data_IF_576476464082
#
_entry.id   IF_576476464082
#
_cell.length_a   1.000
_cell.length_b   1.000
_cell.length_c   1.000
_cell.angle_alpha   90.00
_cell.angle_beta   90.00
_cell.angle_gamma   90.00
#
_symmetry.space_group_name_H-M   'P 1'
#
loop_
_entity.id
_entity.type
_entity.pdbx_description
1 polymer ?
#
# COMPACT_ATOMS: atom_id res chain seq x y z
N UNK A 1 -36.68 5.92 6.09
CA UNK A 1 -37.40 6.68 5.51
C UNK A 1 -37.90 5.78 3.33
N UNK A 2 -36.98 5.40 3.03
CA UNK A 2 -37.09 4.48 1.33
C UNK A 2 -37.49 3.02 1.46
N UNK A 3 -37.46 2.41 2.70
CA UNK A 3 -38.27 1.05 2.58
C UNK A 3 -39.23 1.01 2.73
N UNK A 4 -40.51 1.87 3.16
CA UNK A 4 -41.51 2.23 3.01
C UNK A 4 -42.07 2.43 1.40
N UNK A 5 -41.86 3.27 1.10
CA UNK A 5 -41.85 3.35 -0.71
C UNK A 5 -41.82 2.21 -1.86
N UNK A 6 -41.66 0.69 -0.99
CA UNK A 6 -41.14 -0.34 -1.75
C UNK A 6 -42.10 -1.48 -1.26
N UNK A 7 -42.56 -1.42 -0.02
CA UNK A 7 -43.86 -2.35 -0.36
C UNK A 7 -45.07 -2.23 -1.60
N UNK A 8 -45.53 -2.70 -2.16
CA UNK A 8 -46.24 -2.81 -3.29
C UNK A 8 -48.22 -3.34 -2.41
N UNK A 9 -48.12 -3.04 -1.24
CA UNK A 9 -49.56 -3.43 -0.54
C UNK A 9 -49.54 -2.41 0.24
N UNK A 10 -50.74 -1.83 0.90
CA UNK A 10 -51.29 -1.01 1.44
C UNK A 10 -50.90 -1.30 2.82
N UNK A 11 -51.28 -2.71 3.49
CA UNK A 11 -51.13 -3.38 4.48
C UNK A 11 -49.89 -3.34 5.40
N UNK A 12 -49.22 -3.66 4.49
CA UNK A 12 -47.66 -4.17 4.71
C UNK A 12 -47.12 -2.79 5.04
N UNK A 13 -46.79 -1.66 4.31
CA UNK A 13 -46.30 -0.33 4.54
C UNK A 13 -47.04 0.38 5.84
N UNK A 14 -48.25 0.18 6.39
CA UNK A 14 -48.63 0.57 7.53
C UNK A 14 -48.27 -0.64 8.58
N UNK A 15 -47.98 -1.80 8.75
CA UNK A 15 -47.98 -2.78 10.07
C UNK A 15 -46.30 -2.09 9.69
N UNK A 16 -45.55 -2.11 8.93
CA UNK A 16 -44.00 -1.66 8.79
C UNK A 16 -44.13 -0.74 9.70
N UNK A 17 -44.79 0.47 9.17
CA UNK A 17 -44.60 1.80 10.17
C UNK A 17 -44.94 2.32 11.60
N UNK A 18 -46.02 1.15 11.46
CA UNK A 18 -46.51 1.27 12.99
C UNK A 18 -45.38 0.45 13.79
N UNK A 19 -44.73 -0.99 13.67
CA UNK A 19 -43.63 -1.69 14.32
C UNK A 19 -42.77 -0.61 14.35
N UNK A 20 -42.31 -0.38 13.42
CA UNK A 20 -40.93 0.72 13.38
C UNK A 20 -40.88 1.68 14.74
N UNK A 21 -41.68 2.41 14.29
CA UNK A 21 -42.27 3.33 16.06
C UNK A 21 -42.14 2.60 17.39
N UNK A 22 -42.21 1.54 17.64
CA UNK A 22 -41.91 0.92 18.41
C UNK A 22 -41.13 0.10 19.02
N UNK A 23 -39.73 0.20 17.93
CA UNK A 23 -38.80 -0.95 17.75
C UNK A 23 -37.50 -1.02 19.20
N UNK A 24 -37.48 0.51 19.75
CA UNK A 24 -37.17 0.17 20.80
C UNK A 24 -37.62 -0.25 22.24
N UNK A 25 -39.15 -0.38 22.16
CA UNK A 25 -39.93 -1.18 22.77
C UNK A 25 -40.04 -2.18 22.77
N UNK A 26 -40.16 -2.54 21.15
CA UNK A 26 -40.03 -4.54 21.22
C UNK A 26 -41.52 -4.83 20.93
N UNK A 27 -42.52 -3.98 21.40
CA UNK A 27 -44.12 -4.43 20.97
C UNK A 27 -44.76 -3.21 20.44
N UNK A 28 -45.99 -3.15 20.04
CA UNK A 28 -46.64 -2.19 19.98
C UNK A 28 -47.74 -2.10 20.95
N UNK A 29 -48.39 -1.26 21.73
CA UNK A 29 -49.75 -1.02 22.35
C UNK A 29 -50.58 -2.13 21.81
N UNK A 30 -51.28 -2.79 23.13
CA UNK A 30 -52.81 -3.73 22.67
C UNK A 30 -53.72 -2.62 21.48
N UNK A 31 -54.30 -3.35 20.58
CA UNK A 31 -55.44 -2.88 20.15
C UNK A 31 -56.73 -3.73 19.88
N UNK A 32 -57.95 -3.91 20.05
CA UNK A 32 -59.23 -4.04 20.13
C UNK A 32 -58.44 -4.63 18.15
N UNK A 33 -59.55 -5.90 17.72
CA UNK A 33 -59.68 -5.82 16.69
C UNK A 33 -60.90 -4.89 15.59
N UNK A 34 -61.49 -4.13 16.16
CA UNK A 34 -62.24 -3.07 15.64
C UNK A 34 -61.27 -1.54 15.46
N UNK A 35 -60.45 -1.52 16.72
CA UNK A 35 -59.67 -0.59 16.72
C UNK A 35 -58.09 -0.98 15.18
N UNK A 36 -58.01 -1.93 15.33
CA UNK A 36 -57.08 -2.83 14.25
C UNK A 36 -57.94 -2.46 12.67
N UNK A 37 -59.29 -3.03 13.02
CA UNK A 37 -59.82 -2.62 11.21
C UNK A 37 -59.77 -0.59 10.78
N UNK A 38 -59.74 -0.30 11.84
CA UNK A 38 -59.94 1.50 11.33
C UNK A 38 -58.74 1.44 11.60
N UNK A 39 -57.60 1.16 12.24
CA UNK A 39 -55.77 1.87 11.79
C UNK A 39 -56.00 1.51 10.73
N UNK A 40 -56.37 0.34 10.16
CA UNK A 40 -55.73 -0.43 9.12
C UNK A 40 -56.73 0.33 7.62
N UNK A 41 -57.68 1.34 7.87
CA UNK A 41 -58.55 1.58 6.96
C UNK A 41 -59.31 0.80 6.15
N UNK A 42 -60.10 -0.45 7.33
CA UNK A 42 -60.60 -1.50 6.56
C UNK A 42 -62.13 -0.89 7.02
N UNK A 43 -62.73 -1.18 5.69
CA UNK A 43 -64.42 -0.68 5.72
C UNK A 43 -64.85 -1.82 6.80
N UNK A 44 -66.00 -1.68 7.01
CA UNK A 44 -66.98 -2.76 8.27
C UNK A 44 -67.15 -3.96 7.35
N UNK A 45 -67.76 -3.78 5.62
CA UNK A 45 -68.25 -4.62 4.70
C UNK A 45 -66.92 -5.23 4.55
N UNK A 46 -65.49 -5.16 4.22
CA UNK A 46 -64.21 -5.60 4.22
C UNK A 46 -64.23 -6.73 5.10
N UNK A 47 -63.96 -7.99 4.34
CA UNK A 47 -63.43 -8.90 5.45
C UNK A 47 -63.75 -9.04 6.41
N UNK A 48 -65.27 -9.01 6.62
CA UNK A 48 -66.30 -9.26 7.41
C UNK A 48 -65.81 -9.92 8.96
N UNK A 49 -65.20 -11.42 8.38
CA UNK A 49 -65.04 -12.51 8.81
C UNK A 49 -63.59 -12.08 9.45
N UNK A 50 -63.28 -12.30 10.63
CA UNK A 50 -61.87 -12.43 11.12
C UNK A 50 -60.99 -13.29 10.62
N UNK A 51 -61.57 -14.40 9.89
CA UNK A 51 -60.45 -15.00 9.24
C UNK A 51 -60.16 -14.33 7.88
N UNK A 52 -60.64 -13.94 7.19
CA UNK A 52 -60.36 -13.43 5.96
C UNK A 52 -59.57 -11.82 6.28
N UNK A 53 -59.90 -11.25 7.58
CA UNK A 53 -59.13 -10.12 8.25
C UNK A 53 -57.51 -10.60 8.46
N UNK A 54 -57.93 -11.61 9.46
CA UNK A 54 -56.34 -12.22 9.89
C UNK A 54 -55.45 -12.47 8.15
N UNK A 55 -56.26 -13.54 7.23
CA UNK A 55 -55.43 -13.91 6.30
C UNK A 55 -54.54 -12.53 5.43
N UNK A 56 -56.03 -11.70 5.16
CA UNK A 56 -55.28 -10.47 4.03
C UNK A 56 -54.35 -9.47 4.83
N UNK A 57 -54.93 -9.41 5.90
CA UNK A 57 -54.65 -7.75 6.90
C UNK A 57 -53.44 -8.19 7.47
N UNK A 58 -53.34 -8.99 8.08
CA UNK A 58 -52.52 -9.53 9.29
C UNK A 58 -51.40 -10.29 8.73
N UNK A 59 -51.53 -11.95 8.43
CA UNK A 59 -50.63 -12.32 8.01
C UNK A 59 -50.15 -12.57 6.75
N UNK A 60 -50.70 -12.03 5.81
CA UNK A 60 -50.16 -11.79 4.19
C UNK A 60 -48.73 -10.94 4.48
N UNK A 61 -49.98 -9.32 4.99
CA UNK A 61 -48.81 -8.39 5.04
C UNK A 61 -47.48 -8.79 5.78
N UNK A 62 -47.63 -9.19 7.06
CA UNK A 62 -46.35 -9.54 8.02
C UNK A 62 -45.23 -10.78 7.25
N UNK A 63 -46.01 -11.31 6.68
CA UNK A 63 -44.80 -12.30 5.55
C UNK A 63 -44.26 -11.26 4.89
N UNK A 64 -44.81 -10.79 4.26
CA UNK A 64 -44.42 -9.70 2.94
C UNK A 64 -43.37 -8.89 3.78
N UNK A 65 -43.33 -8.60 4.70
CA UNK A 65 -42.23 -7.42 5.41
C UNK A 65 -40.98 -8.55 5.96
N UNK A 66 -41.13 -9.62 6.28
CA UNK A 66 -40.03 -10.42 7.42
C UNK A 66 -39.77 -11.45 5.74
N UNK A 67 -40.13 -11.73 4.62
CA UNK A 67 -39.29 -12.01 3.54
C UNK A 67 -38.71 -10.73 2.52
N UNK A 68 -39.18 -9.58 3.09
CA UNK A 68 -38.41 -8.79 2.40
C UNK A 68 -36.96 -8.42 2.90
N UNK A 69 -35.77 -8.57 1.59
CA UNK A 69 -34.99 -8.43 1.60
C UNK A 69 -34.18 -6.90 2.26
N UNK A 70 -35.14 -5.78 2.07
CA UNK A 70 -35.37 -4.48 2.37
C UNK A 70 -35.44 -4.11 3.75
N UNK A 71 -36.31 -5.14 4.28
CA UNK A 71 -37.15 -4.60 5.51
C UNK A 71 -35.95 -5.28 6.47
N UNK A 72 -36.01 -3.54 7.77
CA UNK A 72 -34.67 -4.07 8.66
C UNK A 72 -35.49 -4.70 9.87
N UNK A 73 -36.82 -4.59 10.10
CA UNK A 73 -37.57 -5.44 11.11
C UNK A 73 -38.04 -7.04 10.89
N UNK A 74 -38.43 -7.61 11.99
CA UNK A 74 -39.28 -8.81 11.97
C UNK A 74 -40.25 -8.45 12.74
N UNK A 75 -41.30 -9.24 12.09
CA UNK A 75 -42.97 -8.58 12.75
C UNK A 75 -43.56 -9.89 13.00
N UNK A 76 -44.49 -10.14 14.11
CA UNK A 76 -44.99 -11.13 14.89
C UNK A 76 -46.79 -10.64 15.61
N UNK A 77 -47.08 -11.45 14.96
CA UNK A 77 -48.58 -10.92 15.10
C UNK A 77 -48.92 -11.77 16.61
N UNK A 78 -49.09 -10.87 18.18
CA UNK A 78 -49.76 -11.84 19.28
C UNK A 78 -51.48 -11.20 19.42
N UNK A 79 -52.07 -12.78 19.39
CA UNK A 79 -53.40 -12.61 19.76
C UNK A 79 -53.92 -12.63 21.29
N UNK A 80 -54.92 -11.58 21.59
CA UNK A 80 -55.54 -11.83 22.73
C UNK A 80 -57.07 -12.78 22.36
N UNK A 81 -57.68 -13.97 22.81
CA UNK A 81 -58.22 -14.86 23.08
C UNK A 81 -59.88 -14.41 24.33
N UNK A 82 -60.54 -14.19 23.75
CA UNK A 82 -62.00 -14.78 25.06
C UNK A 82 -62.43 -15.87 24.92
N UNK A 83 -62.06 -16.92 25.03
CA UNK A 83 -62.77 -18.22 24.75
C UNK A 83 -62.38 -18.68 23.33
N UNK A 84 -62.97 -18.77 22.58
CA UNK A 84 -62.99 -18.86 21.13
C UNK A 84 -62.85 -17.95 19.75
N UNK A 85 -63.12 -16.73 20.42
CA UNK A 85 -63.31 -15.39 19.99
C UNK A 85 -61.91 -14.70 19.74
N UNK A 86 -61.08 -14.19 19.10
CA UNK A 86 -60.16 -12.72 19.55
C UNK A 86 -60.32 -11.58 19.30
N UNK A 87 -59.90 -11.24 20.54
CA UNK A 87 -60.50 -10.02 21.19
C UNK A 87 -59.22 -8.87 20.71
N UNK A 88 -58.22 -9.22 20.77
CA UNK A 88 -57.24 -8.28 20.06
C UNK A 88 -56.26 -8.79 19.80
N UNK A 89 -55.12 -7.44 19.35
CA UNK A 89 -53.63 -7.71 18.83
C UNK A 89 -52.92 -7.09 19.56
N UNK A 90 -51.41 -7.49 19.34
CA UNK A 90 -50.54 -6.65 19.80
C UNK A 90 -49.00 -7.34 18.44
N UNK A 91 -48.48 -6.58 17.98
CA UNK A 91 -47.27 -6.47 17.09
C UNK A 91 -46.35 -6.78 18.07
N UNK A 92 -45.51 -7.92 18.00
CA UNK A 92 -43.83 -7.83 18.81
C UNK A 92 -43.33 -7.03 17.57
N UNK A 93 -41.79 -6.52 17.42
CA UNK A 93 -41.20 -5.82 16.65
C UNK A 93 -39.48 -6.29 17.21
N UNK A 94 -38.66 -7.09 16.79
CA UNK A 94 -37.33 -6.82 16.55
C UNK A 94 -36.92 -6.24 15.32
N UNK A 95 -35.58 -6.02 15.61
CA UNK A 95 -34.42 -5.93 14.56
C UNK A 95 -34.33 -6.96 14.05
N UNK A 96 -34.55 -7.28 12.69
CA UNK A 96 -33.94 -8.31 11.91
C UNK A 96 -32.93 -7.84 12.15
N UNK A 97 -32.20 -8.99 12.61
CA UNK A 97 -30.50 -8.96 12.45
C UNK A 97 -30.58 -9.25 11.37
N UNK A 98 -29.71 -8.20 10.33
CA UNK A 98 -29.27 -8.67 9.44
C UNK A 98 -28.04 -9.47 10.11
N UNK A 99 -28.53 -11.17 9.99
CA UNK A 99 -27.41 -11.79 9.84
C UNK A 99 -26.78 -11.58 8.51
N UNK A 100 -25.76 -10.94 8.91
CA UNK A 100 -24.85 -11.54 7.56
C UNK A 100 -25.00 -12.88 7.24
N UNK A 101 -25.79 -13.14 6.59
CA UNK A 101 -25.81 -13.91 5.44
C UNK A 101 -24.59 -15.61 6.04
N UNK A 102 -25.02 -16.38 6.85
CA UNK A 102 -23.85 -17.46 6.84
C UNK A 102 -23.17 -17.26 6.04
N UNK A 103 -21.99 -16.85 6.41
CA UNK A 103 -20.72 -17.18 5.29
C UNK A 103 -20.71 -18.32 5.31
N UNK A 104 -20.89 -19.15 4.17
CA UNK A 104 -20.31 -20.17 3.88
C UNK A 104 -19.83 -19.46 3.07
N UNK A 105 -18.15 -19.42 3.83
CA UNK A 105 -16.80 -19.51 3.08
C UNK A 105 -16.82 -20.02 2.44
N UNK A 106 -17.11 -19.78 0.85
CA UNK A 106 -17.29 -20.41 0.11
C UNK A 106 -15.91 -20.66 -0.80
N UNK A 107 -15.04 -21.49 0.01
CA UNK A 107 -13.97 -22.04 0.07
C UNK A 107 -12.92 -20.64 -0.46
N UNK A 108 -12.80 -19.87 -0.25
CA UNK A 108 -12.83 -18.56 -0.58
C UNK A 108 -11.11 -19.00 -1.33
N UNK A 109 -11.04 -19.22 -2.89
CA UNK A 109 -9.90 -19.38 -3.67
C UNK A 109 -9.03 -18.33 -3.40
N UNK A 110 -7.69 -18.38 -3.08
CA UNK A 110 -6.72 -17.81 -2.38
C UNK A 110 -6.53 -16.50 -3.73
N UNK A 111 -7.43 -16.50 -4.54
CA UNK A 111 -7.18 -16.19 -5.98
C UNK A 111 -8.16 -14.15 -5.61
N UNK A 112 -9.29 -14.73 -4.83
CA UNK A 112 -10.04 -13.60 -4.41
C UNK A 112 -9.68 -12.81 -3.08
N UNK A 113 -9.10 -13.28 -2.04
CA UNK A 113 -8.95 -13.23 -0.70
C UNK A 113 -8.57 -12.05 -0.18
N UNK A 114 -7.89 -11.23 -1.64
CA UNK A 114 -7.29 -9.55 -1.19
C UNK A 114 -9.03 -8.32 -1.87
N UNK A 115 -10.24 -9.01 -2.39
CA UNK A 115 -10.86 -8.34 -2.82
C UNK A 115 -11.69 -7.63 -1.59
N UNK A 116 -11.92 -6.15 -1.55
CA UNK A 116 -12.73 -5.53 -0.73
C UNK A 116 -14.16 -5.58 -1.16
N UNK A 117 -14.86 -6.00 -1.97
CA UNK A 117 -15.89 -6.70 -2.02
C UNK A 117 -16.55 -7.88 -2.18
N UNK A 118 -17.09 -8.56 -1.82
CA UNK A 118 -18.14 -10.09 -2.97
C UNK A 118 -18.14 -10.40 -3.99
N UNK A 119 -17.27 -10.68 -4.49
CA UNK A 119 -17.51 -11.24 -6.39
C UNK A 119 -18.23 -12.14 -5.97
N UNK A 120 -19.52 -12.72 -7.38
CA UNK A 120 -20.35 -14.09 -6.84
C UNK A 120 -19.38 -15.05 -7.42
N UNK A 121 -19.69 -16.12 -7.12
CA UNK A 121 -19.05 -17.30 -7.63
C UNK A 121 -19.31 -17.58 -9.17
N UNK A 122 -20.53 -17.30 -9.77
CA UNK A 122 -20.55 -17.57 -10.97
C UNK A 122 -19.51 -16.49 -11.55
N UNK A 123 -19.00 -15.47 -11.25
CA UNK A 123 -18.01 -14.78 -11.97
C UNK A 123 -16.58 -15.27 -11.20
N UNK A 124 -16.79 -15.42 -10.34
CA UNK A 124 -15.34 -16.31 -10.06
C UNK A 124 -15.16 -17.36 -10.70
N UNK A 125 -16.03 -18.51 -11.19
CA UNK A 125 -15.71 -19.47 -12.43
C UNK A 125 -15.21 -19.12 -13.20
N UNK A 126 -15.59 -17.76 -14.20
CA UNK A 126 -15.74 -17.33 -15.53
C UNK A 126 -14.38 -16.62 -15.20
N UNK A 127 -13.76 -16.03 -13.95
CA UNK A 127 -12.11 -15.35 -13.74
C UNK A 127 -11.40 -16.62 -13.88
N UNK A 128 -11.85 -17.55 -13.09
CA UNK A 128 -10.72 -18.88 -13.13
C UNK A 128 -10.65 -19.43 -14.32
N UNK A 129 -11.75 -19.71 -14.98
CA UNK A 129 -11.47 -20.06 -16.48
C UNK A 129 -10.36 -19.73 -17.73
N UNK A 130 -10.09 -18.37 -17.47
CA UNK A 130 -9.78 -17.15 -18.21
C UNK A 130 -8.82 -16.82 -17.88
N UNK A 131 -8.34 -16.81 -16.49
CA UNK A 131 -6.82 -16.53 -16.06
C UNK A 131 -6.35 -17.21 -14.91
N UNK A 132 -5.10 -17.32 -14.62
CA UNK A 132 -4.48 -18.45 -13.47
C UNK A 132 -5.00 -17.45 -11.73
N UNK A 133 -5.11 -18.18 -10.93
CA UNK A 133 -5.31 -17.68 -9.47
C UNK A 133 -4.24 -16.33 -9.26
N UNK A 134 -2.80 -16.38 -9.59
CA UNK A 134 -2.11 -15.44 -9.12
C UNK A 134 -2.09 -14.44 -10.14
N UNK A 135 -2.85 -14.51 -11.41
CA UNK A 135 -3.11 -12.90 -12.23
C UNK A 135 -4.25 -12.78 -11.69
N UNK A 136 -5.52 -13.32 -11.48
CA UNK A 136 -6.53 -12.84 -10.88
C UNK A 136 -6.08 -11.88 -8.88
N UNK A 137 -5.45 -12.48 -8.53
CA UNK A 137 -5.18 -11.83 -7.03
C UNK A 137 -4.22 -10.78 -7.21
N UNK A 138 -3.20 -10.57 -8.02
CA UNK A 138 -2.38 -9.52 -8.49
C UNK A 138 -3.40 -8.06 -9.20
N UNK A 139 -4.46 -8.80 -10.81
CA UNK A 139 -5.23 -7.83 -10.71
C UNK A 139 -5.99 -6.99 -10.02
N UNK A 140 -6.87 -7.74 -8.94
CA UNK A 140 -7.54 -7.39 -7.90
C UNK A 140 -6.65 -6.31 -6.48
N UNK A 141 -5.29 -6.41 -6.31
CA UNK A 141 -4.41 -5.94 -5.71
C UNK A 141 -4.43 -4.46 -6.30
N UNK A 142 -4.12 -4.18 -7.71
CA UNK A 142 -3.80 -3.38 -8.94
C UNK A 142 -4.90 -2.54 -8.84
N UNK A 143 -6.22 -2.92 -8.79
CA UNK A 143 -7.24 -2.46 -8.78
C UNK A 143 -7.61 -1.71 -7.20
N UNK A 144 -7.30 -2.24 -6.66
CA UNK A 144 -7.56 -1.47 -5.32
C UNK A 144 -6.65 -0.17 -5.04
N UNK A 145 -5.28 -0.51 -5.30
CA UNK A 145 -4.81 0.32 -5.34
C UNK A 145 -5.05 1.40 -6.35
N UNK A 146 -5.29 1.19 -7.20
CA UNK A 146 -6.46 2.74 -8.18
C UNK A 146 -7.71 3.35 -7.74
N UNK A 147 -8.20 2.17 -6.79
CA UNK A 147 -9.96 2.39 -6.03
C UNK A 147 -8.93 3.74 -4.95
N UNK A 148 -8.36 3.20 -4.62
CA UNK A 148 -7.54 4.26 -3.36
C UNK A 148 -6.89 5.72 -3.59
N UNK A 149 -6.53 5.68 -4.92
CA UNK A 149 -5.84 6.94 -5.84
C UNK A 149 -7.54 7.53 -6.15
N UNK A 150 -8.57 7.18 -6.42
CA UNK A 150 -9.58 7.69 -7.08
C UNK A 150 -10.21 8.28 -5.72
N UNK A 151 -10.14 7.54 -4.31
CA UNK A 151 -10.79 7.94 -3.08
C UNK A 151 -9.76 8.85 -3.10
N UNK A 152 -8.79 8.86 -2.68
CA UNK A 152 -7.79 10.24 -2.60
C UNK A 152 -8.06 11.72 -3.52
N UNK A 153 -8.30 11.42 -4.35
CA UNK A 153 -9.09 12.30 -5.12
C UNK A 153 -10.63 12.84 -5.03
N UNK A 154 -11.38 11.95 -3.59
CA UNK A 154 -12.71 12.39 -3.72
C UNK A 154 -13.94 11.67 -4.43
N UNK A 155 -13.18 10.66 -5.70
CA UNK A 155 -14.41 10.43 -6.41
C UNK A 155 -15.04 9.26 -6.29
N UNK A 156 -16.33 9.10 -6.25
CA UNK A 156 -16.80 7.76 -5.97
C UNK A 156 -16.44 6.57 -7.00
N UNK A 157 -16.15 5.78 -6.38
CA UNK A 157 -14.98 4.35 -6.23
C UNK A 157 -16.58 2.98 -6.15
N UNK A 158 -16.48 2.78 -7.31
CA UNK A 158 -17.34 1.28 -7.63
C UNK A 158 -16.16 -0.06 -7.57
N UNK A 159 -15.65 -0.59 -6.59
CA UNK A 159 -14.74 -1.79 -6.09
C UNK A 159 -15.30 -3.15 -7.51
N UNK A 160 -16.50 -2.78 -7.37
CA UNK A 160 -17.17 -4.56 -7.98
C UNK A 160 -17.00 -3.92 -9.61
N UNK A 161 -17.06 -3.32 -10.34
CA UNK A 161 -17.13 -2.48 -11.53
C UNK A 161 -15.49 -2.47 -12.11
N UNK A 162 -14.49 -2.11 -11.10
CA UNK A 162 -12.97 -2.32 -11.42
C UNK A 162 -12.69 -3.54 -11.53
N UNK A 163 -13.12 -4.09 -10.67
CA UNK A 163 -12.75 -5.74 -10.50
C UNK A 163 -12.77 -6.50 -11.51
N UNK A 164 -14.22 -6.06 -12.41
CA UNK A 164 -14.56 -6.73 -13.38
C UNK A 164 -13.63 -6.46 -14.83
N UNK A 165 -13.31 -5.13 -14.82
CA UNK A 165 -12.45 -4.45 -16.03
C UNK A 165 -11.40 -4.74 -15.44
N UNK A 166 -10.19 -5.18 -14.57
CA UNK A 166 -9.24 -5.35 -13.94
C UNK A 166 -8.74 -6.94 -14.14
N UNK A 167 -9.66 -7.61 -14.00
CA UNK A 167 -9.01 -8.93 -13.98
C UNK A 167 -9.38 -9.46 -15.52
N UNK A 168 -10.30 -9.04 -16.58
CA UNK A 168 -10.67 -9.22 -18.31
C UNK A 168 -9.43 -8.51 -18.41
N UNK A 169 -8.66 -7.28 -18.30
CA UNK A 169 -8.06 -6.74 -18.82
C UNK A 169 -6.65 -7.04 -18.19
N UNK A 170 -6.55 -8.39 -17.36
CA UNK A 170 -5.57 -8.95 -16.24
C UNK A 170 -3.92 -7.46 -16.30
N UNK A 171 -4.68 -6.78 -15.77
CA UNK A 171 -3.90 -5.38 -14.69
C UNK A 171 -2.83 -6.23 -14.26
N UNK A 172 -2.97 -7.03 -13.39
CA UNK A 172 -1.91 -7.88 -12.81
C UNK A 172 -0.85 -8.33 -13.65
N UNK A 173 -0.80 -8.75 -14.71
CA UNK A 173 0.35 -9.27 -15.74
C UNK A 173 0.96 -7.81 -16.04
N UNK A 174 0.69 -6.44 -16.57
CA UNK A 174 0.96 -5.33 -16.36
C UNK A 174 1.64 -5.08 -15.24
N UNK A 175 1.07 -5.08 -13.84
CA UNK A 175 2.24 -4.60 -12.85
C UNK A 175 3.17 -5.76 -13.00
N UNK A 176 3.43 -6.83 -12.97
CA UNK A 176 4.56 -8.05 -12.64
C UNK A 176 5.51 -7.22 -13.85
N UNK A 177 5.15 -7.32 -15.32
CA UNK A 177 6.11 -6.44 -16.39
C UNK A 177 6.62 -5.09 -15.74
N UNK A 178 5.67 -4.13 -15.28
CA UNK A 178 6.36 -2.91 -14.72
C UNK A 178 7.52 -3.54 -13.17
N UNK A 179 6.82 -3.86 -12.63
CA UNK A 179 8.11 -4.43 -11.35
C UNK A 179 9.40 -5.18 -12.08
N UNK A 180 9.14 -5.99 -12.81
CA UNK A 180 10.43 -6.29 -13.97
C UNK A 180 11.61 -5.43 -14.28
N UNK A 181 10.65 -4.77 -15.38
CA UNK A 181 11.48 -3.76 -15.93
C UNK A 181 11.95 -2.85 -14.86
N UNK A 182 10.96 -2.58 -13.94
CA UNK A 182 11.77 -0.88 -12.28
C UNK A 182 13.23 -2.15 -11.82
N UNK A 183 13.05 -3.35 -11.37
CA UNK A 183 14.09 -4.19 -10.86
C UNK A 183 15.54 -4.14 -11.56
N UNK A 184 14.86 -4.49 -13.10
CA UNK A 184 16.19 -4.58 -13.43
C UNK A 184 17.25 -3.05 -14.06
N UNK A 185 15.93 -1.63 -13.83
CA UNK A 185 16.35 -0.56 -14.21
C UNK A 185 17.69 -0.41 -12.88
N UNK A 186 16.65 -0.44 -11.60
CA UNK A 186 17.36 -0.45 -10.53
C UNK A 186 18.95 -1.60 -10.62
N UNK A 187 18.22 -2.43 -10.65
CA UNK A 187 19.31 -3.83 -10.54
C UNK A 187 20.81 -2.94 -11.57
N UNK A 188 20.56 -2.25 -12.83
CA UNK A 188 21.54 -2.06 -13.30
C UNK A 188 22.04 -0.39 -13.30
N UNK A 189 21.05 0.31 -12.74
CA UNK A 189 21.66 1.30 -11.79
C UNK A 189 22.99 1.05 -10.89
N UNK A 190 22.49 0.05 -10.07
CA UNK A 190 23.80 -0.28 -8.93
C UNK A 190 24.47 -1.24 -9.39
N UNK A 191 24.51 -1.98 -10.77
CA UNK A 191 25.46 -2.30 -11.22
C UNK A 191 26.76 -0.84 -11.71
N UNK A 192 26.43 -0.15 -12.60
CA UNK A 192 27.07 0.76 -12.88
C UNK A 192 27.68 1.50 -11.86
N UNK A 193 27.08 2.17 -10.78
CA UNK A 193 27.28 2.60 -9.75
C UNK A 193 28.60 2.26 -8.79
N UNK A 194 29.00 0.69 -9.18
CA UNK A 194 29.71 -0.46 -8.55
C UNK A 194 30.49 -0.27 -8.97
N UNK A 195 30.54 -0.94 -10.45
CA UNK A 195 31.77 -0.93 -11.62
C UNK A 195 31.95 0.52 -11.70
N UNK A 196 31.67 1.93 -11.54
CA UNK A 196 31.94 2.99 -11.28
C UNK A 196 33.24 3.34 -10.25
N UNK A 197 32.41 3.01 -8.86
CA UNK A 197 33.37 3.07 -7.77
C UNK A 197 34.30 1.80 -7.64
N UNK A 198 34.40 0.70 -8.46
CA UNK A 198 35.60 -0.51 -8.78
C UNK A 198 36.48 0.22 -10.00
N UNK A 199 36.15 0.58 -10.66
CA UNK A 199 36.85 1.82 -11.44
C UNK A 199 37.48 2.80 -11.22
N UNK A 200 37.06 3.47 -10.31
CA UNK A 200 38.06 4.25 -9.12
C UNK A 200 38.68 3.97 -8.32
N UNK A 201 38.71 2.78 -7.68
CA UNK A 201 39.55 1.80 -6.74
C UNK A 201 40.63 1.46 -7.31
N UNK A 202 40.85 1.04 -8.49
CA UNK A 202 41.72 0.61 -9.24
C UNK A 202 42.93 1.74 -9.71
N UNK A 203 41.94 2.43 -10.24
CA UNK A 203 42.80 3.64 -10.86
C UNK A 203 43.07 4.47 -9.45
N UNK A 204 42.85 4.78 -8.70
CA UNK A 204 43.26 5.31 -7.31
C UNK A 204 44.96 4.42 -6.89
N UNK A 205 44.09 3.07 -7.05
CA UNK A 205 45.38 2.07 -6.13
C UNK A 205 46.80 2.00 -7.37
N UNK A 206 46.32 1.98 -9.26
CA UNK A 206 47.24 2.02 -9.98
C UNK A 206 48.11 3.46 -9.97
N UNK A 207 47.22 4.52 -9.42
CA UNK A 207 48.22 5.90 -9.53
C UNK A 207 49.17 5.61 -8.26
N UNK A 208 48.59 5.31 -7.38
CA UNK A 208 49.25 5.51 -6.00
C UNK A 208 50.45 4.15 -6.28
N UNK A 209 50.45 3.03 -7.22
CA UNK A 209 51.50 2.09 -6.89
C UNK A 209 52.50 2.76 -8.33
N UNK A 210 52.12 3.71 -9.01
CA UNK A 210 52.76 4.45 -9.78
C UNK A 210 53.73 5.50 -9.43
N UNK A 211 52.59 6.11 -8.33
CA UNK A 211 53.55 7.13 -7.80
C UNK A 211 54.20 6.52 -6.84
N UNK A 212 54.33 5.68 -6.07
CA UNK A 212 55.28 4.81 -5.46
C UNK A 212 56.92 4.55 -5.67
N UNK A 213 56.46 3.50 -7.13
CA UNK A 213 57.86 3.41 -8.12
C UNK A 213 58.44 4.65 -8.57
N UNK A 214 57.67 5.86 -8.61
CA UNK A 214 58.53 7.19 -9.53
C UNK A 214 59.04 7.90 -8.44
N UNK A 215 58.65 8.03 -7.21
CA UNK A 215 59.11 8.46 -5.84
C UNK A 215 60.08 7.44 -5.34
N UNK A 216 60.47 6.28 -5.55
CA UNK A 216 61.47 5.49 -5.42
C UNK A 216 62.37 5.82 -6.27
N UNK A 217 62.22 5.52 -7.20
CA UNK A 217 63.49 5.74 -8.25
C UNK A 217 64.48 7.08 -8.21
N UNK A 218 63.48 8.40 -8.03
CA UNK A 218 63.98 9.74 -7.71
C UNK A 218 64.94 9.59 -6.35
N UNK A 219 64.58 8.98 -5.29
CA UNK A 219 65.05 8.62 -3.97
C UNK A 219 66.24 8.14 -4.09
N UNK A 220 66.29 7.09 -5.52
CA UNK A 220 67.45 6.20 -5.29
C UNK A 220 68.15 7.12 -5.96
N UNK A 221 68.12 7.84 -7.13
CA UNK A 221 69.44 9.06 -7.81
C UNK A 221 69.64 9.78 -6.66
N UNK A 222 68.73 10.67 -5.92
CA UNK A 222 69.18 11.23 -4.84
C UNK A 222 69.92 10.90 -4.02
N UNK A 223 69.99 9.78 -3.51
CA UNK A 223 70.31 8.97 -2.26
C UNK A 223 71.86 8.90 -3.47
N UNK A 224 72.25 8.15 -4.11
CA UNK A 224 73.42 7.84 -5.06
C UNK A 224 74.33 9.57 -5.84
N UNK A 225 74.28 10.76 -4.71
CA UNK A 225 74.85 11.98 -4.74
C UNK A 225 75.93 11.90 -4.14
N UNK A 226 77.15 12.77 -3.88
CA UNK A 226 77.53 13.05 -3.04
C UNK A 226 76.50 14.00 -1.71
N UNK A 227 77.03 13.85 -0.33
CA UNK A 227 76.17 14.31 0.30
C UNK A 227 76.13 16.05 0.37
N UNK A 228 77.15 16.61 0.11
CA UNK A 228 76.88 17.76 -0.27
C UNK A 228 76.04 18.24 -1.23
N UNK A 229 75.87 17.46 -2.46
CA UNK A 229 75.40 17.63 -3.17
C UNK A 229 73.23 17.41 -3.23
N UNK A 230 73.40 16.00 -2.23
CA UNK A 230 72.38 16.17 -1.79
C UNK A 230 71.40 17.14 -0.92
N UNK A 231 72.39 17.47 0.42
CA UNK A 231 72.40 18.67 0.86
C UNK A 231 71.67 20.11 0.23
N UNK A 232 72.29 20.29 -0.72
CA UNK A 232 72.32 21.64 -1.61
C UNK A 232 70.85 21.37 -2.21
N UNK A 233 70.32 20.06 -2.89
CA UNK A 233 68.96 19.75 -3.57
C UNK A 233 68.04 20.06 -2.78
N UNK A 234 68.05 19.68 -1.17
CA UNK A 234 66.91 19.37 0.12
C UNK A 234 66.88 20.98 0.51
N UNK A 235 67.80 21.71 0.16
CA UNK A 235 67.84 23.29 0.37
C UNK A 235 67.09 24.08 -0.45
N UNK A 236 67.83 23.72 -1.93
CA UNK A 236 67.37 24.43 -3.08
C UNK A 236 65.31 24.02 -3.18
N UNK A 237 65.48 23.00 -2.68
CA UNK A 237 63.71 22.60 -3.00
C UNK A 237 62.77 23.23 -2.41
N UNK A 238 63.54 23.05 -0.68
CA UNK A 238 62.76 24.16 0.47
C UNK A 238 62.64 25.61 0.13
N UNK A 239 63.72 26.19 -0.57
CA UNK A 239 63.53 27.52 -0.78
C UNK A 239 62.70 27.48 -2.02
N UNK A 240 62.28 26.72 -2.97
CA UNK A 240 61.64 26.56 -3.90
C UNK A 240 60.07 26.48 -3.73
N UNK A 241 59.73 25.81 -2.30
CA UNK A 241 58.32 25.54 -1.77
C UNK A 241 57.69 27.03 -1.40
N UNK A 242 56.52 26.35 -1.95
CA UNK A 242 55.59 27.25 -1.28
C UNK A 242 55.47 28.24 0.18
N UNK A 243 55.49 29.17 0.43
CA UNK A 243 55.62 29.34 1.73
C UNK A 243 55.07 29.19 3.12
N UNK A 244 53.53 28.49 2.71
CA UNK A 244 52.93 27.73 3.89
C UNK A 244 54.19 26.32 4.11
N UNK A 245 54.53 25.50 3.40
CA UNK A 245 55.66 24.32 3.59
C UNK A 245 56.85 24.80 3.87
N UNK A 246 57.17 25.90 3.46
CA UNK A 246 58.83 26.26 3.78
C UNK A 246 59.19 26.07 4.98
N UNK A 247 57.96 26.79 6.29
CA UNK A 247 58.93 26.15 7.38
C UNK A 247 58.92 24.90 8.07
N UNK A 248 58.13 24.15 7.40
CA UNK A 248 58.08 23.19 8.06
C UNK A 248 58.91 21.94 7.42
N UNK A 249 59.05 22.38 6.29
CA UNK A 249 60.80 21.37 5.50
C UNK A 249 61.84 22.11 6.03
N UNK A 250 61.74 23.17 6.56
CA UNK A 250 63.19 23.90 7.12
C UNK A 250 63.82 22.70 8.37
N UNK A 251 62.33 23.22 9.30
CA UNK A 251 62.22 22.64 10.57
C UNK A 251 62.67 20.60 10.98
N UNK A 252 61.93 20.33 9.39
CA UNK A 252 61.94 19.02 9.91
C UNK A 252 63.52 18.61 9.21
N UNK A 253 63.78 19.52 7.95
CA UNK A 253 65.59 19.14 7.83
C UNK A 253 66.55 19.77 8.24
N UNK A 254 66.20 20.58 9.32
CA UNK A 254 67.00 21.07 10.58
C UNK A 254 67.79 19.96 11.04
N UNK A 255 66.48 18.93 11.86
CA UNK A 255 66.19 18.34 12.68
C UNK A 255 66.45 16.77 12.44
N UNK A 256 66.21 16.59 11.26
CA UNK A 256 66.53 15.06 10.95
C UNK A 256 68.26 15.13 9.75
N UNK A 257 68.02 16.40 9.41
CA UNK A 257 69.66 16.16 8.28
C UNK A 257 68.93 15.25 6.69
N UNK A 258 69.80 14.38 6.40
CA UNK A 258 69.49 13.18 5.58
C UNK A 258 68.70 12.60 6.02
N UNK A 259 68.51 12.19 7.40
CA UNK A 259 67.60 11.39 7.44
C UNK A 259 65.92 11.60 7.10
N UNK A 260 65.96 12.39 6.94
CA UNK A 260 64.69 13.16 6.78
C UNK A 260 63.82 12.41 5.15
N UNK A 261 65.22 11.75 4.66
CA UNK A 261 64.49 11.10 3.24
C UNK A 261 64.21 10.08 3.71
N UNK A 262 64.15 9.46 4.57
CA UNK A 262 63.44 8.30 5.31
C UNK A 262 61.94 8.68 6.10
N UNK A 263 61.64 9.77 5.37
CA UNK A 263 60.03 10.53 6.09
C UNK A 263 58.99 10.66 4.76
N UNK A 264 58.21 9.90 4.58
CA UNK A 264 57.48 10.24 3.22
C UNK A 264 56.58 11.25 2.66
N UNK A 265 56.50 11.85 4.04
CA UNK A 265 55.89 13.65 3.63
C UNK A 265 56.80 14.34 2.90
N UNK A 266 58.08 14.16 3.56
CA UNK A 266 59.45 15.24 2.91
C UNK A 266 59.55 14.46 1.58
N UNK A 267 59.64 13.67 1.12
CA UNK A 267 60.32 12.81 -0.17
C UNK A 267 59.23 13.28 -0.89
N UNK A 268 57.51 12.88 -0.80
CA UNK A 268 56.62 13.80 -1.67
C UNK A 268 56.67 15.35 -1.60
N UNK A 269 57.32 16.16 -0.64
CA UNK A 269 57.57 17.49 -1.25
C UNK A 269 58.94 17.85 -2.30
N UNK A 270 59.65 16.66 -2.14
CA UNK A 270 61.10 16.71 -3.02
C UNK A 270 60.92 16.38 -4.72
N UNK A 271 59.79 15.66 -4.47
CA UNK A 271 59.31 15.25 -5.82
C UNK A 271 59.36 16.28 -7.27
N UNK A 272 58.72 17.18 -6.66
CA UNK A 272 58.06 18.14 -8.26
C UNK A 272 59.19 18.99 -8.39
N UNK A 273 60.17 19.76 -7.52
CA UNK A 273 61.21 20.22 -7.65
C UNK A 273 62.28 19.31 -8.27
N UNK A 274 62.81 18.27 -7.76
CA UNK A 274 63.54 17.17 -8.52
C UNK A 274 63.39 16.89 -9.59
N UNK A 275 61.73 16.65 -10.22
CA UNK A 275 61.36 16.07 -11.33
C UNK A 275 61.75 17.10 -12.90
N UNK A 276 61.25 18.40 -11.99
CA UNK A 276 61.67 19.75 -12.67
C UNK A 276 63.37 20.15 -13.27
N UNK A 277 64.12 19.95 -11.96
CA UNK A 277 65.11 19.77 -12.02
C UNK A 277 66.15 19.25 -13.14
N UNK A 278 65.40 17.50 -12.45
CA UNK A 278 65.94 17.07 -13.76
C UNK A 278 65.57 16.28 -15.21
N UNK A 279 64.37 17.24 -15.65
CA UNK A 279 64.22 17.47 -16.97
C UNK A 279 63.20 16.25 -17.22
N UNK A 280 62.28 15.29 -16.62
CA UNK A 280 61.51 13.89 -16.46
C UNK A 280 60.62 14.70 -16.62
N UNK A 281 59.77 14.18 -18.06
CA UNK A 281 58.06 14.67 -18.20
C UNK A 281 57.47 14.07 -16.38
N UNK A 282 56.58 15.15 -16.04
CA UNK A 282 55.48 15.04 -15.18
C UNK A 282 54.76 14.25 -15.68
N UNK A 283 54.48 13.06 -16.23
CA UNK A 283 53.32 12.55 -16.91
C UNK A 283 52.07 12.39 -15.88
N UNK A 284 51.14 13.22 -16.31
CA UNK A 284 49.94 13.54 -15.78
C UNK A 284 49.89 12.89 -14.60
N UNK A 285 49.17 13.99 -13.25
CA UNK A 285 48.64 14.06 -12.50
C UNK A 285 46.41 13.96 -12.75
#
# INVERSE_FOLDING_TARGET
WDVFNHFSGKYEAIIYKLCKDYIGVGRTPYMTIDELREYMGVKPSEYAEFMKLNEWVIKKPIKSINDSQISDIIVEAIYNRNGRKVIGIHFTVQLKNQASFPFVEPQSNPAFTCAKVSIPISAQEEYLAAHTAEQISLSIERANQYCEQLEKKQKSVNYGAIYKVAIAENWGQQFEEQRTIYAEIKAKKIRNKTRENEELLVDKTQNKSDWAMINQRFLERLKSLPEDEQHALIVDCIKAQKPVFKTMARNNYEKFQLDVLEKPSFTALLWPYLAERWNEPIEGF
#
